data_IF_573569387269
#
_entry.id   IF_573569387269
#
_cell.length_a   1.000
_cell.length_b   1.000
_cell.length_c   1.000
_cell.angle_alpha   90.00
_cell.angle_beta   90.00
_cell.angle_gamma   90.00
#
_symmetry.space_group_name_H-M   'P 1'
#
loop_
_entity.id
_entity.type
_entity.pdbx_description
1 polymer ?
#
# COMPACT_ATOMS: atom_id res chain seq x y z
N UNK A 1 24.04 -10.51 -2.95
CA UNK A 1 23.66 -11.68 -4.14
C UNK A 1 23.23 -11.13 -5.13
N UNK A 2 23.58 -11.39 -6.57
CA UNK A 2 22.19 -11.59 -7.23
C UNK A 2 21.29 -12.77 -7.79
N UNK A 3 20.05 -12.50 -8.06
CA UNK A 3 19.26 -13.31 -8.15
C UNK A 3 19.24 -14.28 -9.07
N UNK A 4 19.44 -15.65 -8.55
CA UNK A 4 19.58 -16.37 -9.88
C UNK A 4 18.00 -16.22 -11.23
N UNK A 5 18.78 -16.61 -12.60
CA UNK A 5 17.36 -17.01 -13.42
C UNK A 5 15.63 -17.23 -13.18
N UNK A 6 15.44 -18.38 -12.37
CA UNK A 6 14.69 -18.93 -11.44
C UNK A 6 14.21 -17.82 -10.44
N UNK A 7 14.53 -16.84 -9.94
CA UNK A 7 13.77 -16.11 -9.60
C UNK A 7 13.72 -14.90 -10.01
N UNK A 8 13.74 -14.52 -11.55
CA UNK A 8 13.80 -13.71 -12.44
C UNK A 8 12.36 -13.29 -12.87
N UNK A 9 11.40 -14.37 -12.39
CA UNK A 9 10.12 -14.68 -13.22
C UNK A 9 9.38 -14.14 -11.35
N UNK A 10 8.62 -13.01 -11.80
CA UNK A 10 7.90 -13.01 -10.80
C UNK A 10 6.18 -12.76 -11.15
N UNK A 11 5.58 -13.47 -10.85
CA UNK A 11 4.48 -13.02 -11.34
C UNK A 11 3.41 -12.13 -10.05
N UNK A 12 3.28 -12.20 -8.82
CA UNK A 12 2.93 -11.24 -7.72
C UNK A 12 4.20 -10.52 -6.91
N UNK A 13 3.74 -9.25 -6.14
CA UNK A 13 4.51 -9.24 -5.21
C UNK A 13 3.27 -8.64 -4.54
N UNK A 14 3.28 -9.07 -3.13
CA UNK A 14 1.91 -8.66 -2.06
C UNK A 14 2.90 -7.74 -0.71
N UNK A 15 2.20 -6.64 -0.60
CA UNK A 15 2.64 -6.32 0.55
C UNK A 15 1.42 -5.61 1.27
N UNK A 16 1.44 -6.04 2.78
CA UNK A 16 0.10 -6.13 3.64
C UNK A 16 0.51 -4.83 4.36
N UNK A 17 -0.25 -3.64 4.27
CA UNK A 17 -0.18 -2.64 5.79
C UNK A 17 1.27 -1.79 6.14
N UNK A 18 2.25 -2.00 4.92
CA UNK A 18 3.69 -2.07 5.17
C UNK A 18 3.74 -0.20 5.10
N UNK A 19 2.63 0.30 4.54
CA UNK A 19 2.95 1.85 3.96
C UNK A 19 1.95 2.86 4.79
N UNK A 20 3.01 3.15 5.95
CA UNK A 20 2.56 4.19 7.37
C UNK A 20 2.33 5.48 6.94
N UNK A 21 4.11 6.25 6.55
CA UNK A 21 4.06 7.00 6.26
C UNK A 21 3.95 7.69 4.53
N UNK A 22 3.90 8.86 4.50
CA UNK A 22 4.22 9.47 3.08
C UNK A 22 5.38 8.79 2.30
N UNK A 23 6.27 9.28 3.46
CA UNK A 23 7.65 8.97 3.02
C UNK A 23 8.04 7.11 2.70
N UNK A 24 7.33 6.37 3.24
CA UNK A 24 7.74 5.11 2.92
C UNK A 24 7.07 4.80 1.99
N UNK A 25 6.05 5.08 1.26
CA UNK A 25 5.52 5.11 0.12
C UNK A 25 6.49 5.29 -1.26
N UNK A 26 7.40 5.98 -1.46
CA UNK A 26 8.13 6.19 -2.41
C UNK A 26 9.05 5.05 -2.10
N UNK A 27 9.62 5.04 -1.54
CA UNK A 27 11.12 3.58 -1.10
C UNK A 27 10.23 2.35 -1.58
N UNK A 28 8.69 2.07 -1.45
CA UNK A 28 7.90 1.08 -1.44
C UNK A 28 7.74 0.73 -2.95
N UNK A 29 7.23 2.30 -3.56
CA UNK A 29 7.30 1.82 -5.03
C UNK A 29 8.22 2.37 -5.84
N UNK A 30 9.10 2.95 -5.54
CA UNK A 30 10.73 2.93 -6.68
C UNK A 30 11.03 1.37 -6.66
N UNK A 31 10.90 0.64 -5.18
CA UNK A 31 11.16 -0.65 -5.38
C UNK A 31 9.94 -1.92 -5.82
N UNK A 32 9.46 -1.67 -6.24
CA UNK A 32 8.53 -2.18 -6.74
C UNK A 32 8.48 -2.18 -8.05
N UNK A 33 8.94 -0.82 -8.94
CA UNK A 33 9.45 -0.58 -9.75
C UNK A 33 10.47 -1.34 -10.42
N UNK A 34 11.29 -1.26 -9.96
CA UNK A 34 12.68 -1.76 -10.00
C UNK A 34 12.31 -3.29 -10.41
N UNK A 35 11.44 -3.94 -9.49
CA UNK A 35 11.09 -5.12 -9.18
C UNK A 35 10.20 -5.51 -11.06
N UNK A 36 9.84 -4.54 -11.38
CA UNK A 36 8.69 -4.43 -13.11
C UNK A 36 9.64 -4.96 -13.55
N UNK A 37 10.67 -3.64 -13.35
CA UNK A 37 11.66 -3.92 -14.81
C UNK A 37 12.47 -5.30 -14.94
N UNK A 38 12.77 -5.81 -13.74
CA UNK A 38 13.52 -6.79 -14.33
C UNK A 38 12.68 -8.58 -14.41
N UNK A 39 11.18 -8.18 -14.13
CA UNK A 39 10.65 -9.43 -14.63
C UNK A 39 10.55 -9.25 -15.97
N UNK A 40 11.69 -10.56 -16.79
CA UNK A 40 11.50 -10.97 -17.80
C UNK A 40 10.47 -12.00 -17.99
N UNK A 41 9.05 -11.31 -19.18
CA UNK A 41 8.50 -12.49 -20.24
C UNK A 41 7.27 -12.53 -19.38
N UNK A 42 6.70 -11.38 -18.18
CA UNK A 42 5.53 -11.33 -17.48
C UNK A 42 5.76 -9.80 -16.44
N UNK A 43 4.62 -9.15 -16.97
CA UNK A 43 3.93 -8.38 -15.88
C UNK A 43 3.37 -8.41 -14.68
N UNK A 44 4.65 -8.47 -13.87
CA UNK A 44 3.85 -8.87 -12.42
C UNK A 44 2.66 -8.22 -11.75
N UNK A 45 1.83 -8.39 -11.04
CA UNK A 45 0.68 -7.82 -10.46
C UNK A 45 1.35 -7.46 -8.85
N UNK A 46 1.30 -6.16 -8.56
CA UNK A 46 1.34 -5.71 -7.58
C UNK A 46 -0.01 -5.85 -6.42
N UNK A 47 0.56 -6.84 -5.45
CA UNK A 47 -0.76 -6.58 -4.58
C UNK A 47 -0.73 -5.60 -2.88
N UNK A 48 -1.48 -4.71 -2.80
CA UNK A 48 -1.28 -3.99 -1.61
C UNK A 48 -2.18 -3.67 -0.90
N UNK A 49 -1.93 -4.63 0.34
CA UNK A 49 -3.56 -3.98 1.34
C UNK A 49 -3.13 -2.89 2.68
N UNK A 50 -4.09 -2.07 2.20
CA UNK A 50 -4.27 -0.75 2.83
C UNK A 50 -5.30 -0.44 4.31
N UNK A 51 -4.81 -0.24 5.19
CA UNK A 51 -5.78 0.00 5.94
C UNK A 51 -6.05 1.49 6.15
N UNK A 52 -6.99 2.21 6.36
CA UNK A 52 -6.98 3.64 5.99
C UNK A 52 -7.05 4.32 7.41
N UNK A 53 -6.15 5.12 7.14
CA UNK A 53 -5.98 5.54 8.60
C UNK A 53 -6.33 7.69 8.45
N UNK A 54 -6.75 8.07 7.71
CA UNK A 54 -7.31 9.52 7.17
C UNK A 54 -7.73 10.11 8.83
N UNK A 55 -7.43 11.28 8.87
CA UNK A 55 -7.30 11.84 10.72
C UNK A 55 -9.39 12.20 10.52
N UNK A 56 -9.45 11.80 11.54
CA UNK A 56 -11.65 12.05 11.81
C UNK A 56 -11.92 13.34 11.40
N UNK A 57 -11.01 14.25 11.14
CA UNK A 57 -11.20 15.53 10.68
C UNK A 57 -11.26 16.09 9.49
N UNK A 58 -10.71 15.08 8.53
CA UNK A 58 -10.93 15.47 7.10
C UNK A 58 -9.16 16.66 6.61
N UNK A 59 -8.83 16.68 7.95
CA UNK A 59 -6.99 17.24 7.71
C UNK A 59 -6.32 16.44 7.16
N UNK A 60 -5.72 16.71 6.19
CA UNK A 60 -4.64 15.54 5.61
C UNK A 60 -3.50 15.30 6.42
N UNK A 61 -3.47 14.70 7.58
CA UNK A 61 -1.97 14.15 7.85
C UNK A 61 -1.03 14.14 7.12
N UNK A 62 0.26 15.28 6.69
CA UNK A 62 1.20 15.15 5.64
C UNK A 62 1.75 14.19 6.09
N UNK A 63 1.79 13.50 6.95
CA UNK A 63 2.75 12.54 7.70
C UNK A 63 2.19 11.22 7.51
N UNK A 64 1.13 11.12 7.17
CA UNK A 64 0.55 9.62 7.19
C UNK A 64 0.02 9.38 5.71
N UNK A 65 0.35 8.42 5.03
CA UNK A 65 -1.01 7.62 3.53
C UNK A 65 -1.60 7.84 4.14
N UNK A 66 -2.62 8.35 3.16
CA UNK A 66 -4.14 7.98 2.82
C UNK A 66 -4.64 7.36 1.61
N UNK A 67 -5.63 7.01 1.18
CA UNK A 67 -6.02 6.42 0.10
C UNK A 67 -5.51 7.30 -1.25
N UNK A 68 -6.18 8.37 -1.06
CA UNK A 68 -5.74 9.32 -1.89
C UNK A 68 -4.40 9.44 -2.60
N UNK A 69 -3.90 9.69 -1.22
CA UNK A 69 -2.30 9.32 -1.16
C UNK A 69 -1.62 8.04 -2.63
N UNK A 70 -2.41 7.06 -2.07
CA UNK A 70 -1.87 5.93 -3.19
C UNK A 70 -2.25 5.84 -4.06
N UNK A 71 -3.77 6.50 -4.39
CA UNK A 71 -4.28 6.54 -5.73
C UNK A 71 -2.95 7.63 -6.70
N UNK A 72 -3.31 8.83 -6.20
CA UNK A 72 -2.34 9.48 -6.80
C UNK A 72 -1.10 9.59 -7.34
N UNK A 73 -0.10 8.63 -6.06
CA UNK A 73 0.94 7.87 -6.45
C UNK A 73 1.14 7.36 -7.31
N UNK A 74 0.16 6.58 -7.43
CA UNK A 74 0.41 4.85 -8.14
C UNK A 74 -0.37 5.75 -10.44
N UNK A 75 -0.89 6.83 -9.97
CA UNK A 75 -1.31 7.99 -10.93
C UNK A 75 -0.24 8.27 -11.97
N UNK A 76 0.83 8.77 -10.75
CA UNK A 76 1.83 9.46 -11.32
C UNK A 76 2.63 9.02 -12.24
N UNK A 77 2.71 7.64 -11.31
CA UNK A 77 3.82 6.70 -12.57
C UNK A 77 3.20 6.08 -13.61
N UNK A 78 2.31 6.45 -13.83
CA UNK A 78 1.62 6.15 -15.16
C UNK A 78 0.66 4.77 -14.58
N UNK A 79 1.12 3.87 -13.39
CA UNK A 79 0.20 2.74 -13.45
C UNK A 79 -1.08 3.08 -13.40
N UNK A 80 -1.90 1.63 -13.15
CA UNK A 80 -3.47 1.38 -13.13
C UNK A 80 -3.61 0.82 -11.35
N UNK A 81 -4.55 0.91 -11.19
CA UNK A 81 -5.16 0.42 -9.41
C UNK A 81 -6.51 -0.06 -10.30
N UNK A 82 -6.88 -0.89 -9.49
CA UNK A 82 -8.00 -1.54 -8.93
C UNK A 82 -8.62 -2.02 -7.51
N UNK A 83 -9.47 -1.59 -7.13
CA UNK A 83 -9.69 -2.12 -5.74
C UNK A 83 -10.48 -3.59 -5.76
N UNK A 84 -9.72 -4.23 -5.45
CA UNK A 84 -10.17 -5.76 -5.43
C UNK A 84 -11.44 -6.31 -4.29
N UNK A 85 -10.79 -5.63 -3.11
CA UNK A 85 -11.58 -5.47 -2.06
C UNK A 85 -11.98 -4.84 -0.93
N UNK A 86 -12.98 -4.27 -0.03
CA UNK A 86 -12.68 -3.66 0.93
C UNK A 86 -13.43 -3.99 1.74
N UNK A 87 -12.90 -4.16 2.62
CA UNK A 87 -14.18 -4.68 4.41
C UNK A 87 -13.41 -3.25 5.38
N UNK A 88 -14.74 -3.43 6.56
CA UNK A 88 -14.60 -2.50 7.48
C UNK A 88 -14.07 -3.51 8.72
N UNK A 89 -12.98 -3.31 9.56
CA UNK A 89 -12.63 -4.09 10.50
C UNK A 89 -12.59 -3.62 12.14
N UNK A 90 -12.27 -4.12 12.57
CA UNK A 90 -12.42 -4.15 13.97
C UNK A 90 -10.99 -3.54 14.43
N UNK A 91 -10.74 -2.42 15.15
CA UNK A 91 -9.39 -2.22 15.68
C UNK A 91 -9.52 -1.63 17.14
N UNK A 92 -8.42 -1.59 17.59
CA UNK A 92 -8.06 -0.69 18.91
C UNK A 92 -7.35 0.26 18.81
N UNK A 93 -7.94 1.73 19.35
CA UNK A 93 -7.30 2.62 19.19
C UNK A 93 -6.62 3.05 20.59
N UNK A 94 -5.56 3.83 20.61
CA UNK A 94 -5.39 4.39 22.16
C UNK A 94 -5.74 5.62 21.78
N UNK A 95 -6.38 6.24 22.98
CA UNK A 95 -6.86 8.13 22.57
C UNK A 95 -5.41 8.55 23.76
N UNK A 96 -5.39 9.63 23.74
CA UNK A 96 -4.07 10.58 24.55
C UNK A 96 -4.04 10.35 26.05
N UNK A 97 -5.13 9.71 26.22
CA UNK A 97 -4.97 9.38 28.08
C UNK A 97 -4.23 7.95 28.07
N UNK A 98 -4.32 6.99 27.00
CA UNK A 98 -3.52 5.89 26.93
C UNK A 98 -4.76 4.78 27.41
N UNK A 99 -6.07 5.42 27.09
CA UNK A 99 -7.20 4.29 27.06
C UNK A 99 -7.63 3.23 25.98
N UNK A 100 -7.79 2.44 25.52
CA UNK A 100 -7.27 1.29 24.47
C UNK A 100 -8.87 0.87 24.63
N UNK A 101 -9.71 1.61 23.20
CA UNK A 101 -10.61 2.14 22.64
C UNK A 101 -11.04 0.55 21.77
N UNK A 102 -12.59 0.16 21.33
CA UNK A 102 -12.72 0.06 20.44
C UNK A 102 -13.32 0.55 18.92
N UNK A 103 -12.77 0.73 17.94
CA UNK A 103 -13.15 1.31 16.89
C UNK A 103 -12.95 0.11 15.66
N UNK A 104 -13.57 1.08 14.98
CA UNK A 104 -13.71 0.40 12.95
C UNK A 104 -12.38 1.17 11.95
N UNK A 105 -11.99 0.73 11.39
CA UNK A 105 -11.30 1.30 10.07
C UNK A 105 -11.66 0.34 8.60
N UNK A 106 -11.23 0.96 7.84
CA UNK A 106 -11.49 0.42 6.24
C UNK A 106 -10.43 0.01 5.96
N UNK A 107 -10.21 -1.22 5.28
CA UNK A 107 -9.19 -2.08 4.97
C UNK A 107 -9.60 -2.18 3.20
N UNK A 108 -8.50 -1.73 2.35
CA UNK A 108 -8.74 -1.81 1.02
C UNK A 108 -7.50 -2.91 0.64
N UNK A 109 -7.83 -3.70 -0.29
CA UNK A 109 -7.10 -4.52 -1.11
C UNK A 109 -6.89 -4.09 -2.36
N UNK A 110 -5.99 -3.57 -3.10
CA UNK A 110 -5.21 -3.18 -4.65
C UNK A 110 -5.02 -4.05 -5.30
N UNK A 111 -5.22 -4.01 -6.37
CA UNK A 111 -4.24 -4.75 -7.45
C UNK A 111 -3.82 -3.40 -8.59
N UNK A 112 -2.34 -3.43 -7.96
CA UNK A 112 -1.53 -2.32 -9.13
C UNK A 112 -0.82 -3.03 -10.04
N UNK A 113 -0.63 -2.35 -11.53
CA UNK A 113 0.25 -2.97 -12.61
C UNK A 113 0.66 -1.47 -13.60
#
# INVERSE_FOLDING_TARGET
EQLTDEQASIDFIIASDVVFLASMMKSLFDTVEALFQTSKGNKPSFILSFQKRDAQDGTDSIAFTTVDGVLAAVRERGWTIECLAWRTVAVKKEDETGSVKDDTSEVFVFEIK
#
